data_IF_469399946116
#
_entry.id   IF_469399946116
#
_cell.length_a   1.000
_cell.length_b   1.000
_cell.length_c   1.000
_cell.angle_alpha   90.00
_cell.angle_beta   90.00
_cell.angle_gamma   90.00
#
_symmetry.space_group_name_H-M   'P 1'
#
loop_
_entity.id
_entity.type
_entity.pdbx_description
1 polymer ?
#
# COMPACT_ATOMS: atom_id res chain seq x y z
N UNK A 1 -10.45 1.41 -22.51
CA UNK A 1 -10.35 0.48 -21.57
C UNK A 1 -11.80 -0.50 -21.60
N UNK A 2 -12.82 0.16 -21.92
CA UNK A 2 -13.54 -1.12 -22.38
C UNK A 2 -13.68 -2.09 -23.31
N UNK A 3 -13.22 -1.51 -24.25
CA UNK A 3 -13.11 -2.04 -25.34
C UNK A 3 -11.82 -3.12 -25.59
N UNK A 4 -10.82 -2.29 -24.88
CA UNK A 4 -9.84 -3.87 -24.58
C UNK A 4 -10.04 -4.93 -23.35
N UNK A 5 -10.78 -4.65 -22.74
CA UNK A 5 -10.73 -5.75 -21.93
C UNK A 5 -12.36 -6.31 -22.05
N UNK A 6 -12.84 -6.29 -23.50
CA UNK A 6 -13.70 -6.67 -24.13
C UNK A 6 -12.72 -8.31 -25.00
N UNK A 7 -11.66 -7.34 -25.62
CA UNK A 7 -11.23 -8.31 -26.65
C UNK A 7 -10.50 -9.50 -25.47
N UNK A 8 -10.44 -8.72 -24.32
CA UNK A 8 -9.30 -9.87 -23.39
C UNK A 8 -10.10 -11.24 -23.42
N UNK A 9 -11.94 -10.57 -22.97
CA UNK A 9 -12.13 -12.03 -22.67
C UNK A 9 -12.54 -12.96 -23.72
N UNK A 10 -12.97 -12.19 -24.95
CA UNK A 10 -12.92 -13.07 -25.92
C UNK A 10 -12.12 -13.60 -26.45
N UNK A 11 -10.83 -13.59 -26.24
CA UNK A 11 -9.73 -14.13 -26.21
C UNK A 11 -9.06 -15.01 -25.48
N UNK A 12 -10.09 -15.73 -24.61
CA UNK A 12 -10.30 -16.58 -23.37
C UNK A 12 -9.11 -17.53 -23.92
N UNK A 13 -9.10 -18.26 -24.81
CA UNK A 13 -8.35 -19.49 -25.32
C UNK A 13 -6.36 -18.86 -25.39
N UNK A 14 -6.27 -17.89 -24.97
CA UNK A 14 -5.06 -17.59 -25.30
C UNK A 14 -4.24 -18.03 -23.54
N UNK A 15 -2.80 -18.16 -23.54
CA UNK A 15 -2.25 -18.55 -22.43
C UNK A 15 -2.76 -17.57 -21.12
N UNK A 16 -3.22 -18.40 -20.02
CA UNK A 16 -3.83 -17.52 -19.07
C UNK A 16 -2.62 -16.66 -18.56
N UNK A 17 -1.84 -16.16 -18.57
CA UNK A 17 -0.53 -15.36 -18.02
C UNK A 17 -0.73 -14.09 -18.99
N UNK A 18 -0.92 -13.81 -20.50
CA UNK A 18 -0.50 -13.05 -21.49
C UNK A 18 -2.19 -11.82 -21.35
N UNK A 19 -2.79 -11.90 -20.81
CA UNK A 19 -3.80 -11.57 -21.10
C UNK A 19 -4.88 -10.44 -19.93
N UNK A 20 -3.93 -10.52 -18.54
CA UNK A 20 -4.39 -9.71 -17.20
C UNK A 20 -4.41 -8.17 -17.37
N UNK A 21 -5.40 -7.72 -16.74
CA UNK A 21 -5.02 -6.28 -16.49
C UNK A 21 -4.70 -6.28 -15.21
N UNK A 22 -3.29 -4.96 -15.37
CA UNK A 22 -3.27 -4.98 -13.92
C UNK A 22 -3.56 -2.95 -13.47
N UNK A 23 -3.54 -3.25 -12.06
CA UNK A 23 -4.03 -1.82 -12.04
C UNK A 23 -2.61 -1.77 -10.62
N UNK A 24 -2.49 -0.74 -10.56
CA UNK A 24 -1.69 -0.20 -9.81
C UNK A 24 -2.69 1.15 -8.72
N UNK A 25 -2.93 0.87 -7.30
CA UNK A 25 -3.85 2.17 -7.00
C UNK A 25 -2.46 3.05 -5.99
N UNK A 26 -2.39 4.03 -7.04
CA UNK A 26 -1.32 5.21 -6.08
C UNK A 26 -2.00 6.04 -5.54
N UNK A 27 -1.08 6.79 -4.24
CA UNK A 27 -1.57 7.88 -4.21
C UNK A 27 -0.86 9.11 -4.49
N UNK A 28 -1.39 10.47 -4.80
CA UNK A 28 -0.93 11.60 -5.11
C UNK A 28 -1.34 12.70 -3.91
N UNK A 29 -0.85 12.50 -2.46
CA UNK A 29 -1.50 13.57 -1.72
C UNK A 29 -1.16 15.03 -2.09
N UNK A 30 -0.87 15.74 -2.53
CA UNK A 30 -0.50 16.90 -3.62
C UNK A 30 -1.74 17.28 -4.62
N UNK A 31 -1.70 16.22 -4.96
CA UNK A 31 -2.95 16.35 -6.04
C UNK A 31 -4.51 16.47 -5.79
N UNK A 32 -5.01 15.96 -4.44
CA UNK A 32 -6.22 16.85 -3.96
C UNK A 32 -7.17 17.31 -3.94
N UNK A 33 -6.33 18.80 -4.53
CA UNK A 33 -7.12 19.83 -4.95
C UNK A 33 -7.24 20.35 -5.88
N UNK A 34 -6.26 19.40 -7.19
CA UNK A 34 -5.18 19.85 -8.47
C UNK A 34 -6.67 19.99 -9.40
N UNK A 35 -6.12 21.11 -10.38
CA UNK A 35 -6.93 21.01 -11.63
C UNK A 35 -6.42 20.12 -12.36
N UNK A 36 -7.29 20.10 -13.83
CA UNK A 36 -6.45 18.85 -14.71
C UNK A 36 -5.49 19.01 -15.25
N UNK A 37 -5.10 20.53 -15.23
CA UNK A 37 -3.44 21.08 -15.86
C UNK A 37 -2.93 20.23 -14.75
N UNK A 38 -2.65 20.39 -13.72
CA UNK A 38 -1.77 20.43 -12.60
C UNK A 38 -1.64 18.71 -12.34
N UNK A 39 -2.62 17.94 -12.61
CA UNK A 39 -2.71 16.56 -12.00
C UNK A 39 -1.76 16.19 -13.95
N UNK A 40 -2.38 16.67 -14.62
CA UNK A 40 -1.29 16.30 -15.87
C UNK A 40 -0.03 16.39 -15.82
N UNK A 41 0.42 18.01 -15.23
CA UNK A 41 2.19 17.75 -15.18
C UNK A 41 2.43 16.96 -14.14
N UNK A 42 1.69 16.57 -13.09
CA UNK A 42 2.08 15.69 -12.48
C UNK A 42 2.24 13.83 -12.47
N UNK A 43 1.68 13.70 -13.81
CA UNK A 43 1.21 13.02 -14.15
C UNK A 43 2.45 12.52 -15.18
N UNK A 44 2.89 13.42 -16.19
CA UNK A 44 4.42 13.76 -16.78
C UNK A 44 5.20 13.30 -16.00
N UNK A 45 5.59 14.54 -15.04
CA UNK A 45 6.89 14.47 -14.35
C UNK A 45 7.38 13.78 -13.50
N UNK A 46 6.16 12.48 -13.28
CA UNK A 46 6.83 11.63 -12.25
C UNK A 46 7.00 9.89 -13.12
N UNK A 47 6.01 10.21 -14.20
CA UNK A 47 6.77 8.97 -15.39
C UNK A 47 7.75 9.28 -16.40
N UNK A 48 7.88 10.20 -16.93
CA UNK A 48 8.61 10.32 -17.70
C UNK A 48 10.52 10.42 -17.59
N UNK A 49 11.20 10.85 -16.74
CA UNK A 49 12.26 10.48 -15.87
C UNK A 49 12.32 9.01 -15.86
N UNK A 50 11.55 8.00 -15.26
CA UNK A 50 11.48 6.67 -14.72
C UNK A 50 11.52 6.03 -16.03
N UNK A 51 10.48 6.45 -16.98
CA UNK A 51 10.79 5.66 -18.17
C UNK A 51 12.03 6.08 -18.88
N UNK A 52 12.68 7.05 -19.02
CA UNK A 52 14.13 7.75 -19.54
C UNK A 52 15.01 6.74 -19.07
N UNK A 53 15.15 6.74 -17.82
CA UNK A 53 16.22 5.91 -17.05
C UNK A 53 15.97 4.11 -17.46
N UNK A 54 14.60 3.75 -17.68
CA UNK A 54 14.87 2.15 -18.34
C UNK A 54 15.41 2.34 -19.84
N UNK A 55 15.75 3.67 -20.37
CA UNK A 55 16.41 3.81 -21.98
C UNK A 55 14.63 3.80 -23.15
N UNK A 56 13.43 4.13 -21.98
CA UNK A 56 12.09 4.32 -23.11
C UNK A 56 12.34 5.61 -23.42
N UNK A 57 11.63 5.67 -24.68
CA UNK A 57 11.01 6.70 -25.10
C UNK A 57 9.67 6.77 -24.81
N UNK A 58 9.22 7.82 -24.04
CA UNK A 58 7.74 7.65 -23.83
C UNK A 58 6.76 9.18 -24.53
N UNK A 59 5.69 9.24 -24.48
CA UNK A 59 4.64 9.93 -24.68
C UNK A 59 3.58 10.03 -23.99
N UNK A 60 3.37 11.16 -23.06
CA UNK A 60 2.36 11.37 -21.92
C UNK A 60 1.32 12.39 -22.83
N UNK A 61 -0.03 11.70 -23.05
CA UNK A 61 -1.30 11.92 -23.58
C UNK A 61 -2.15 12.42 -23.10
N UNK A 62 -3.21 13.35 -23.23
CA UNK A 62 -4.39 13.88 -22.40
C UNK A 62 -5.17 12.81 -23.38
N UNK A 63 -7.01 12.31 -23.08
CA UNK A 63 -7.73 11.48 -23.54
C UNK A 63 -8.74 12.96 -23.53
N UNK A 64 -9.85 12.21 -24.43
CA UNK A 64 -10.86 13.49 -24.48
C UNK A 64 -12.13 13.08 -22.96
N UNK A 65 -11.59 12.47 -22.31
CA UNK A 65 -11.82 12.03 -20.96
C UNK A 65 -11.34 12.90 -19.70
N UNK A 66 -11.97 13.77 -18.83
CA UNK A 66 -11.49 14.81 -18.15
C UNK A 66 -10.32 13.72 -16.65
N UNK A 67 -9.14 13.88 -16.66
CA UNK A 67 -8.16 13.38 -15.57
C UNK A 67 -8.10 11.67 -16.12
N UNK A 68 -8.51 11.95 -17.52
CA UNK A 68 -7.97 10.29 -17.90
C UNK A 68 -6.52 10.05 -18.60
N UNK A 69 -5.49 9.88 -18.59
CA UNK A 69 -3.99 10.12 -19.22
C UNK A 69 -3.47 8.60 -19.93
N UNK A 70 -2.70 8.36 -20.94
CA UNK A 70 -2.35 7.53 -21.94
C UNK A 70 -0.77 7.76 -21.70
N UNK A 71 0.15 6.79 -21.04
CA UNK A 71 1.22 6.71 -21.27
C UNK A 71 2.01 5.92 -22.45
N UNK A 72 2.55 6.12 -23.81
CA UNK A 72 2.33 5.01 -24.32
C UNK A 72 4.59 4.82 -24.40
N UNK A 73 4.92 3.86 -24.09
CA UNK A 73 6.45 4.24 -24.03
C UNK A 73 7.07 3.08 -25.08
N UNK A 74 8.20 2.94 -26.06
CA UNK A 74 8.54 2.04 -26.78
C UNK A 74 9.39 0.64 -26.11
N UNK A 75 9.66 -0.47 -27.07
CA UNK A 75 10.61 -1.24 -26.45
C UNK A 75 11.91 -0.85 -26.02
N UNK A 76 11.76 -0.58 -24.63
CA UNK A 76 13.07 -0.81 -23.85
C UNK A 76 13.98 -2.11 -24.25
N UNK A 77 15.60 -1.82 -23.80
CA UNK A 77 16.19 -2.79 -24.03
C UNK A 77 15.86 -4.58 -23.47
N UNK A 78 15.06 -4.72 -22.83
CA UNK A 78 15.15 -5.69 -21.71
C UNK A 78 13.76 -6.14 -22.00
N UNK A 79 12.40 -5.23 -22.42
CA UNK A 79 11.32 -5.44 -22.27
C UNK A 79 10.54 -4.61 -23.01
N UNK A 80 9.25 -5.48 -23.60
CA UNK A 80 8.47 -5.25 -24.76
C UNK A 80 7.39 -3.64 -25.12
N UNK A 81 7.42 -3.40 -25.39
CA UNK A 81 6.73 -1.78 -25.52
C UNK A 81 5.28 -2.18 -24.35
N UNK A 82 5.14 -0.78 -23.61
CA UNK A 82 4.41 -0.53 -22.51
C UNK A 82 3.75 1.03 -23.04
N UNK A 83 2.33 0.32 -22.50
CA UNK A 83 0.99 1.40 -22.25
C UNK A 83 0.65 1.24 -20.93
N UNK A 84 0.13 2.41 -20.30
CA UNK A 84 -0.32 2.72 -19.03
C UNK A 84 -1.40 3.74 -19.42
N UNK A 85 -2.86 3.38 -18.83
CA UNK A 85 -3.74 4.38 -18.57
C UNK A 85 -3.98 4.80 -17.26
N UNK A 86 -3.52 6.04 -17.27
CA UNK A 86 -4.01 6.38 -15.52
C UNK A 86 -5.32 7.69 -15.56
N UNK A 87 -6.05 6.67 -14.96
CA UNK A 87 -7.22 7.26 -14.34
C UNK A 87 -7.27 8.07 -13.18
N UNK A 88 -7.37 9.50 -13.08
CA UNK A 88 -7.05 9.87 -11.70
C UNK A 88 -8.02 11.32 -11.76
N UNK A 89 -9.39 10.55 -11.73
CA UNK A 89 -10.76 11.14 -11.58
C UNK A 89 -10.61 11.19 -10.52
N UNK A 90 -10.12 10.65 -9.24
CA UNK A 90 -9.58 11.31 -7.92
C UNK A 90 -8.55 11.53 -8.06
N UNK A 91 -8.27 13.47 -7.93
CA UNK A 91 -7.26 13.42 -7.89
C UNK A 91 -5.84 13.25 -6.78
N UNK A 92 -6.53 12.44 -5.70
CA UNK A 92 -5.48 12.17 -5.41
C UNK A 92 -5.24 10.56 -4.97
N UNK A 93 -6.04 9.45 -5.98
CA UNK A 93 -6.03 8.27 -6.16
C UNK A 93 -6.19 7.67 -7.12
N UNK A 94 -5.28 7.23 -7.92
CA UNK A 94 -4.73 7.45 -9.01
C UNK A 94 -5.39 6.00 -9.05
N UNK A 95 -5.38 5.24 -10.39
CA UNK A 95 -5.61 3.93 -11.18
C UNK A 95 -4.68 3.81 -11.80
N UNK A 96 -3.22 3.59 -11.87
CA UNK A 96 -2.65 3.10 -13.06
C UNK A 96 -2.90 1.66 -13.51
N UNK A 97 -3.53 1.87 -14.73
CA UNK A 97 -3.91 0.54 -15.49
C UNK A 97 -3.19 -0.28 -16.37
N UNK A 98 -2.68 -1.36 -16.77
CA UNK A 98 -1.67 -1.95 -17.92
C UNK A 98 -2.03 -3.09 -18.14
N UNK A 99 -1.80 -3.45 -19.85
CA UNK A 99 -2.42 -4.71 -20.09
C UNK A 99 -0.87 -5.30 -20.66
N UNK A 100 0.19 -4.55 -20.49
CA UNK A 100 1.92 -4.46 -20.73
C UNK A 100 1.65 -6.25 -19.75
N UNK A 101 2.63 -6.76 -20.35
CA UNK A 101 3.64 -7.87 -19.32
C UNK A 101 4.06 -7.42 -18.19
N UNK A 102 3.63 -8.18 -16.69
CA UNK A 102 4.29 -8.07 -15.57
C UNK A 102 5.57 -7.16 -15.34
N UNK A 103 7.43 -7.91 -16.15
CA UNK A 103 8.12 -8.23 -16.24
C UNK A 103 8.20 -6.17 -17.04
N UNK A 104 7.42 -6.18 -18.01
CA UNK A 104 7.50 -4.51 -18.70
C UNK A 104 6.92 -3.13 -18.17
N UNK A 105 6.02 -3.54 -16.69
CA UNK A 105 5.23 -2.65 -16.20
C UNK A 105 5.77 -2.37 -14.82
N UNK A 106 5.93 -3.76 -13.97
CA UNK A 106 5.82 -3.16 -12.35
C UNK A 106 7.49 -2.67 -12.08
N UNK A 107 8.88 -2.45 -13.24
CA UNK A 107 9.77 -1.84 -13.12
C UNK A 107 9.77 -0.35 -13.04
N UNK A 108 9.24 -0.05 -14.20
CA UNK A 108 8.39 1.74 -14.56
C UNK A 108 7.28 1.59 -12.94
N UNK A 109 6.67 1.06 -12.56
CA UNK A 109 5.85 1.60 -11.53
C UNK A 109 6.74 1.65 -10.00
N UNK A 110 7.90 0.93 -9.95
CA UNK A 110 8.71 0.82 -9.28
C UNK A 110 9.18 2.17 -9.14
N UNK A 111 10.25 2.46 -10.69
CA UNK A 111 11.03 3.13 -10.62
C UNK A 111 10.56 4.94 -10.77
N UNK A 112 9.10 4.70 -11.11
CA UNK A 112 8.37 6.14 -10.47
C UNK A 112 7.84 6.47 -8.84
N UNK A 113 7.64 5.34 -8.35
CA UNK A 113 7.96 5.36 -6.79
C UNK A 113 8.64 5.54 -6.02
N UNK A 114 10.10 5.45 -7.05
CA UNK A 114 11.39 5.59 -5.87
C UNK A 114 11.73 7.23 -6.56
N UNK A 115 11.82 7.25 -7.63
CA UNK A 115 11.79 8.36 -7.80
C UNK A 115 10.77 10.17 -7.32
N UNK A 116 9.38 9.90 -7.57
CA UNK A 116 8.52 10.46 -7.10
C UNK A 116 8.16 10.44 -5.82
N UNK A 117 8.61 11.74 -4.97
CA UNK A 117 8.13 12.45 -3.59
C UNK A 117 6.63 12.28 -3.66
N UNK A 118 6.39 12.37 -4.45
CA UNK A 118 5.06 13.16 -4.95
C UNK A 118 3.96 11.89 -5.12
N UNK A 119 4.14 10.61 -5.40
CA UNK A 119 3.35 9.46 -5.42
C UNK A 119 3.99 8.18 -3.94
N UNK A 120 3.05 7.89 -4.01
CA UNK A 120 3.24 6.20 -3.03
C UNK A 120 2.17 5.31 -3.27
N UNK A 121 2.50 4.17 -3.28
CA UNK A 121 1.59 2.83 -3.12
C UNK A 121 0.44 3.31 -2.27
N UNK A 122 -0.61 2.90 -2.28
CA UNK A 122 -2.07 2.49 -1.37
C UNK A 122 -1.52 1.21 -0.54
N UNK A 123 -1.35 1.70 0.37
CA UNK A 123 -1.03 0.10 1.70
C UNK A 123 -2.17 -0.36 1.79
N UNK A 124 -2.40 -1.37 1.58
CA UNK A 124 -3.23 -2.25 2.53
C UNK A 124 -3.35 -2.66 3.68
N UNK A 125 -3.24 -2.53 4.71
CA UNK A 125 -3.31 -3.44 6.00
C UNK A 125 -3.59 -4.39 5.74
N UNK A 126 -3.28 -5.67 6.84
CA UNK A 126 -4.18 -7.07 6.84
C UNK A 126 -5.39 -6.63 7.08
N UNK A 127 -5.74 -5.92 7.87
CA UNK A 127 -7.50 -5.89 8.03
C UNK A 127 -8.31 -5.10 7.05
N UNK A 128 -7.79 -4.23 6.10
CA UNK A 128 -8.12 -3.87 4.83
C UNK A 128 -8.32 -5.14 3.91
N UNK A 129 -6.92 -5.89 3.60
CA UNK A 129 -7.05 -6.67 2.85
C UNK A 129 -8.19 -8.20 3.07
N UNK A 130 -8.48 -8.49 4.53
CA UNK A 130 -9.30 -9.31 5.22
C UNK A 130 -11.05 -9.24 4.76
N UNK A 131 -11.19 -7.37 4.85
CA UNK A 131 -12.48 -6.95 4.32
C UNK A 131 -12.98 -6.49 2.85
N UNK A 132 -11.17 -6.39 2.02
CA UNK A 132 -11.71 -6.66 0.58
C UNK A 132 -11.90 -7.85 0.28
N UNK A 133 -11.46 -8.66 0.98
CA UNK A 133 -12.16 -10.46 0.97
C UNK A 133 -12.99 -10.58 1.19
N UNK A 134 -13.95 -10.10 2.17
CA UNK A 134 -15.24 -10.61 2.95
C UNK A 134 -16.21 -9.39 1.13
N UNK A 135 -15.61 -9.04 0.56
CA UNK A 135 -16.85 -8.40 -1.16
C UNK A 135 -16.49 -9.63 -1.82
N UNK A 136 -16.19 -10.63 -1.74
CA UNK A 136 -17.03 -11.57 -2.98
C UNK A 136 -16.32 -12.60 -2.20
N UNK A 137 -16.13 -13.96 -3.26
CA UNK A 137 -15.54 -15.43 -2.63
C UNK A 137 -14.38 -15.56 -2.96
N UNK A 138 -13.97 -15.98 -1.95
CA UNK A 138 -12.04 -15.94 -1.53
C UNK A 138 -11.88 -17.00 -2.13
N UNK A 139 -11.17 -17.30 -3.48
CA UNK A 139 -10.15 -18.11 -3.81
C UNK A 139 -8.83 -18.83 -3.62
N UNK A 140 -8.31 -17.48 -2.88
CA UNK A 140 -7.13 -17.88 -2.34
C UNK A 140 -6.57 -16.81 -1.71
N UNK A 141 -5.12 -17.13 -0.66
CA UNK A 141 -4.22 -16.24 -0.31
C UNK A 141 -2.95 -15.98 -0.29
N UNK A 142 -2.20 -15.15 -0.04
CA UNK A 142 -0.35 -15.51 -0.02
C UNK A 142 -0.30 -15.28 1.25
N UNK A 143 0.63 -15.11 1.86
CA UNK A 143 1.41 -14.72 3.22
C UNK A 143 2.78 -14.61 2.93
N UNK A 144 3.01 -13.50 3.33
CA UNK A 144 4.41 -12.79 3.11
C UNK A 144 4.86 -12.00 4.42
N UNK A 145 5.98 -12.77 4.55
CA UNK A 145 6.90 -11.97 6.25
C UNK A 145 8.33 -12.25 6.23
N UNK A 146 9.46 -11.34 6.68
CA UNK A 146 10.41 -11.23 6.33
C UNK A 146 11.12 -10.32 7.41
N UNK A 147 11.54 -10.65 8.20
CA UNK A 147 11.99 -10.29 9.45
C UNK A 147 13.57 -9.49 9.66
N UNK A 148 14.09 -10.23 8.30
CA UNK A 148 15.54 -9.76 7.77
C UNK A 148 15.80 -8.36 7.48
N UNK A 149 14.54 -7.77 7.68
CA UNK A 149 14.94 -6.19 7.05
C UNK A 149 14.43 -5.39 8.50
N UNK A 150 14.25 -5.89 9.62
CA UNK A 150 14.62 -5.37 11.02
C UNK A 150 15.24 -6.61 11.84
N UNK A 151 16.39 -6.85 11.94
CA UNK A 151 17.27 -7.72 12.13
C UNK A 151 17.87 -7.45 13.52
N UNK A 152 16.77 -7.36 14.69
CA UNK A 152 16.98 -7.07 15.94
C UNK A 152 16.70 -8.53 16.82
N UNK A 153 16.85 -9.96 16.43
CA UNK A 153 17.15 -10.70 16.57
C UNK A 153 17.89 -11.85 16.29
N UNK A 154 19.08 -12.26 17.17
CA UNK A 154 19.65 -13.44 16.66
C UNK A 154 18.96 -14.79 15.44
N UNK A 155 19.01 -15.12 14.68
CA UNK A 155 17.80 -16.21 13.98
C UNK A 155 18.38 -17.65 14.44
N UNK A 156 19.79 -17.99 14.41
CA UNK A 156 20.83 -19.31 14.73
C UNK A 156 20.00 -19.50 16.14
N UNK A 157 19.51 -18.82 16.85
CA UNK A 157 18.79 -19.59 18.19
C UNK A 157 18.14 -20.69 18.27
N UNK A 158 17.88 -21.65 18.76
CA UNK A 158 16.75 -22.82 18.90
C UNK A 158 15.36 -22.04 18.78
N UNK A 159 14.85 -21.49 19.74
CA UNK A 159 14.05 -20.70 19.83
C UNK A 159 13.53 -19.61 19.07
N UNK A 160 14.37 -19.00 17.71
CA UNK A 160 14.16 -17.63 17.25
C UNK A 160 13.15 -17.79 16.79
N UNK A 161 12.47 -16.63 16.30
CA UNK A 161 11.17 -16.26 16.09
C UNK A 161 11.57 -16.56 13.92
N UNK A 162 10.49 -16.99 13.36
CA UNK A 162 10.08 -17.10 12.08
C UNK A 162 10.79 -15.79 11.48
N UNK A 163 12.39 -16.58 10.56
CA UNK A 163 13.19 -14.97 9.72
C UNK A 163 12.05 -14.78 8.40
N UNK A 164 11.93 -15.80 7.79
CA UNK A 164 10.68 -15.79 6.18
C UNK A 164 10.16 -16.63 6.10
N UNK A 165 8.70 -16.10 5.95
CA UNK A 165 7.72 -16.73 5.56
C UNK A 165 7.00 -16.95 4.21
N UNK A 166 6.53 -17.40 3.00
CA UNK A 166 6.38 -16.56 1.83
C UNK A 166 5.52 -18.21 1.54
N UNK A 167 3.86 -17.75 1.57
CA UNK A 167 3.50 -19.28 1.24
C UNK A 167 2.27 -19.08 0.27
N UNK A 168 1.51 -19.11 -0.72
CA UNK A 168 0.50 -18.89 -1.63
C UNK A 168 -0.29 -20.53 -1.30
N UNK A 169 -1.85 -20.14 -0.65
CA UNK A 169 -2.63 -20.94 -1.36
C UNK A 169 -4.13 -20.70 -2.15
N UNK A 170 -4.25 -21.56 -3.09
CA UNK A 170 -5.18 -21.26 -3.66
C UNK A 170 -6.35 -22.71 -3.22
N UNK A 171 -7.84 -22.24 -3.50
CA UNK A 171 -9.09 -23.05 -3.45
C UNK A 171 -9.90 -22.20 -1.96
N UNK A 172 -10.88 -22.87 -2.20
CA UNK A 172 -11.51 -22.26 -1.47
C UNK A 172 -11.79 -22.46 0.18
N UNK A 173 -10.96 -23.72 0.69
CA UNK A 173 -10.28 -23.80 1.86
C UNK A 173 -9.41 -23.34 2.07
N UNK A 174 -9.06 -21.95 1.63
CA UNK A 174 -7.70 -21.19 1.87
C UNK A 174 -7.88 -20.14 3.30
N UNK A 175 -8.84 -19.74 3.54
CA UNK A 175 -9.32 -19.00 5.26
C UNK A 175 -9.26 -20.46 5.91
N UNK A 176 -9.59 -21.71 6.02
CA UNK A 176 -9.34 -22.72 7.25
C UNK A 176 -7.98 -22.70 7.10
N UNK A 177 -7.26 -23.01 6.09
CA UNK A 177 -5.76 -22.74 6.74
C UNK A 177 -5.04 -21.98 6.88
N UNK A 178 -5.23 -20.44 6.96
CA UNK A 178 -5.09 -19.36 7.27
C UNK A 178 -5.41 -19.49 9.08
N UNK A 179 -6.44 -19.60 9.19
CA UNK A 179 -6.77 -19.67 10.25
C UNK A 179 -5.71 -21.11 11.52
N UNK A 180 -6.08 -22.08 11.08
CA UNK A 180 -4.88 -23.00 11.79
C UNK A 180 -3.31 -22.60 11.77
N UNK A 181 -2.93 -21.73 10.65
CA UNK A 181 -1.56 -21.50 11.26
C UNK A 181 -1.52 -20.40 12.04
N UNK A 182 -2.63 -19.45 12.33
CA UNK A 182 -2.92 -18.40 13.20
C UNK A 182 -3.08 -19.04 14.66
N UNK A 183 -3.24 -20.42 15.04
CA UNK A 183 -3.88 -20.78 16.24
C UNK A 183 -2.67 -21.74 16.18
N UNK A 184 -1.51 -21.69 15.96
CA UNK A 184 -0.51 -22.39 16.02
C UNK A 184 0.44 -21.81 16.86
N UNK A 185 1.26 -21.92 17.97
CA UNK A 185 2.16 -21.08 18.77
C UNK A 185 3.34 -20.67 18.22
N UNK A 186 3.87 -21.32 17.18
CA UNK A 186 4.96 -21.13 16.15
C UNK A 186 4.54 -19.31 15.24
N UNK A 187 3.86 -19.59 14.75
CA UNK A 187 3.63 -19.39 13.40
C UNK A 187 2.72 -17.12 13.40
N UNK A 188 1.64 -17.14 14.46
CA UNK A 188 1.03 -15.90 14.76
C UNK A 188 1.27 -14.63 14.24
N UNK A 189 2.80 -14.27 15.13
CA UNK A 189 3.27 -13.33 13.96
C UNK A 189 4.28 -13.30 13.19
N UNK A 190 4.10 -14.24 12.48
CA UNK A 190 4.29 -14.28 10.87
C UNK A 190 3.68 -14.47 10.02
N UNK A 191 2.02 -14.85 10.46
CA UNK A 191 1.52 -14.97 9.24
C UNK A 191 1.02 -13.63 9.00
N UNK A 192 1.47 -13.41 8.30
CA UNK A 192 0.96 -11.82 7.56
C UNK A 192 0.30 -12.03 6.02
N UNK A 193 -0.77 -11.50 6.39
CA UNK A 193 -1.53 -11.58 4.62
C UNK A 193 -1.09 -10.61 3.69
N UNK A 194 -0.61 -11.01 2.41
CA UNK A 194 0.03 -10.27 1.63
C UNK A 194 -0.49 -9.89 -0.11
N UNK A 195 -1.52 -11.11 0.54
CA UNK A 195 -2.53 -10.99 -1.12
C UNK A 195 -3.60 -11.81 -0.61
N UNK A 196 -4.94 -11.54 -0.97
CA UNK A 196 -5.61 -12.26 -1.34
C UNK A 196 -6.67 -12.36 -2.48
N UNK A 197 -6.92 -13.21 -3.14
CA UNK A 197 -7.56 -13.84 -4.58
C UNK A 197 -9.21 -13.85 -4.16
N UNK A 198 -9.92 -12.90 -5.28
CA UNK A 198 -11.28 -12.80 -4.98
C UNK A 198 -11.79 -12.99 -6.37
N UNK A 199 -12.98 -14.04 -6.20
CA UNK A 199 -13.99 -13.65 -7.25
C UNK A 199 -15.01 -13.19 -6.71
N UNK A 200 -15.49 -12.23 -7.55
CA UNK A 200 -16.71 -11.39 -8.03
C UNK A 200 -17.50 -11.66 -8.90
N UNK A 201 -19.11 -11.41 -8.71
CA UNK A 201 -19.79 -11.76 -10.25
C UNK A 201 -20.45 -10.37 -9.99
N UNK A 202 -21.07 -9.86 -11.55
CA UNK A 202 -21.52 -8.87 -11.68
C UNK A 202 -23.24 -9.13 -10.94
N UNK A 203 -24.06 -8.21 -10.15
CA UNK A 203 -24.69 -8.17 -9.70
C UNK A 203 -26.34 -8.80 -10.80
N UNK A 204 -26.65 -9.94 -10.65
CA UNK A 204 -27.99 -10.38 -11.38
C UNK A 204 -27.28 -11.30 -12.55
N UNK A 205 -25.80 -11.74 -12.67
CA UNK A 205 -25.57 -12.12 -13.93
C UNK A 205 -23.89 -13.25 -13.60
N UNK A 206 -24.48 -14.62 -13.12
CA UNK A 206 -23.51 -15.23 -12.53
C UNK A 206 -22.63 -15.92 -13.60
N UNK A 207 -22.85 -15.75 -15.25
CA UNK A 207 -21.53 -15.68 -16.02
C UNK A 207 -20.79 -14.56 -15.96
N UNK A 208 -21.03 -12.95 -15.49
CA UNK A 208 -19.93 -12.06 -15.50
C UNK A 208 -19.58 -12.33 -14.42
N UNK A 209 -18.32 -12.31 -13.99
CA UNK A 209 -17.06 -12.27 -13.16
C UNK A 209 -16.09 -11.31 -13.73
N UNK A 210 -15.39 -10.84 -12.52
CA UNK A 210 -13.88 -10.53 -12.03
C UNK A 210 -13.48 -11.84 -10.90
N UNK A 211 -11.78 -12.21 -11.46
CA UNK A 211 -10.85 -12.96 -10.33
C UNK A 211 -9.71 -12.01 -10.29
N UNK A 212 -9.51 -11.23 -9.16
CA UNK A 212 -8.66 -10.63 -8.98
C UNK A 212 -7.99 -10.73 -7.63
N UNK A 213 -6.01 -10.67 -7.97
CA UNK A 213 -5.49 -10.79 -6.73
C UNK A 213 -4.94 -9.68 -6.23
N UNK A 214 -4.91 -8.78 -5.07
CA UNK A 214 -5.42 -8.23 -4.52
C UNK A 214 -4.25 -7.81 -3.37
N UNK A 215 -3.18 -6.98 -3.68
CA UNK A 215 -1.79 -7.32 -2.92
C UNK A 215 -1.88 -5.99 -1.77
N UNK A 216 -0.97 -6.35 -0.75
CA UNK A 216 -1.05 -5.29 0.26
C UNK A 216 -0.35 -3.98 -0.10
N UNK A 217 0.31 -4.09 -1.19
CA UNK A 217 1.39 -2.54 -2.05
C UNK A 217 -0.18 -1.98 -3.01
N UNK A 218 -1.27 -2.24 -2.97
CA UNK A 218 -2.48 -1.07 -3.80
C UNK A 218 -1.78 -2.37 -4.94
N UNK A 219 -1.35 -3.32 -5.53
CA UNK A 219 -1.21 -3.96 -6.84
C UNK A 219 -2.34 -4.57 -6.80
N UNK A 220 -3.49 -4.61 -8.06
CA UNK A 220 -4.12 -5.75 -8.53
C UNK A 220 -4.29 -5.79 -9.59
N UNK A 221 -4.09 -7.53 -9.62
CA UNK A 221 -4.00 -8.04 -10.99
C UNK A 221 -5.43 -9.10 -11.38
N UNK A 222 -6.49 -8.77 -12.66
CA UNK A 222 -7.34 -9.24 -12.32
C UNK A 222 -7.83 -9.79 -14.26
N UNK A 223 -8.31 -11.30 -13.86
CA UNK A 223 -8.85 -11.89 -15.07
C UNK A 223 -10.02 -11.60 -15.02
N UNK A 224 -11.27 -12.24 -16.11
CA UNK A 224 -12.36 -12.18 -16.06
C UNK A 224 -13.44 -11.86 -16.70
N UNK A 225 -15.12 -12.16 -17.18
CA UNK A 225 -15.22 -11.77 -18.30
C UNK A 225 -16.43 -10.40 -18.29
N UNK A 226 -16.07 -10.04 -17.04
CA UNK A 226 -16.60 -8.83 -17.02
C UNK A 226 -15.99 -7.08 -16.27
N UNK A 227 -16.03 -6.20 -17.11
CA UNK A 227 -15.10 -5.09 -16.74
C UNK A 227 -15.98 -4.57 -15.48
N UNK A 228 -16.67 -4.41 -15.59
CA UNK A 228 -18.31 -3.81 -14.72
C UNK A 228 -18.03 -4.40 -13.24
N UNK A 229 -17.87 -5.80 -12.98
CA UNK A 229 -17.54 -6.25 -11.79
C UNK A 229 -16.23 -5.66 -11.81
N UNK A 230 -15.19 -5.45 -12.46
CA UNK A 230 -14.03 -5.24 -11.98
C UNK A 230 -13.89 -3.18 -11.15
N UNK A 231 -14.47 -2.67 -12.15
CA UNK A 231 -14.34 -1.70 -11.56
C UNK A 231 -15.05 -1.35 -9.93
N UNK A 232 -16.70 -2.18 -9.94
CA UNK A 232 -17.34 -2.02 -8.59
C UNK A 232 -15.83 -2.24 -8.11
N UNK A 233 -15.59 -3.60 -7.96
CA UNK A 233 -14.40 -3.96 -7.10
C UNK A 233 -13.50 -2.90 -6.72
N UNK A 234 -12.67 -1.88 -7.45
CA UNK A 234 -11.62 -1.32 -7.77
C UNK A 234 -12.35 -0.10 -6.90
N UNK A 235 -13.69 0.34 -7.45
CA UNK A 235 -14.33 2.01 -6.85
C UNK A 235 -14.61 1.42 -5.47
N UNK A 236 -15.01 0.22 -4.75
CA UNK A 236 -15.08 -0.26 -3.55
C UNK A 236 -13.74 -0.29 -2.51
N UNK A 237 -12.60 -0.72 -3.27
CA UNK A 237 -11.25 -0.53 -2.87
C UNK A 237 -10.79 0.92 -2.45
N UNK A 238 -10.95 1.46 -3.02
CA UNK A 238 -10.61 2.83 -3.01
C UNK A 238 -11.33 3.81 -2.09
N UNK A 239 -12.68 3.61 -1.63
CA UNK A 239 -13.76 3.81 -1.07
C UNK A 239 -13.39 3.59 0.17
N UNK A 240 -12.95 1.87 0.29
CA UNK A 240 -12.42 1.71 1.56
C UNK A 240 -11.26 2.77 1.98
N UNK A 241 -10.55 2.74 1.20
CA UNK A 241 -8.56 3.09 1.56
C UNK A 241 -8.74 4.03 1.65
N UNK A 242 -9.45 5.40 0.91
CA UNK A 242 -10.01 7.29 0.97
C UNK A 242 -10.83 6.88 2.03
N UNK A 243 -11.50 6.72 2.68
CA UNK A 243 -12.40 7.05 3.68
C UNK A 243 -11.59 6.72 5.04
N UNK A 244 -10.72 5.25 5.01
CA UNK A 244 -9.79 5.32 5.98
C UNK A 244 -8.28 6.47 6.35
N UNK A 245 -8.36 6.73 5.25
CA UNK A 245 -6.74 7.65 5.17
C UNK A 245 -7.11 9.05 5.40
N UNK A 246 -8.62 9.39 5.20
CA UNK A 246 -9.55 10.24 5.82
C UNK A 246 -9.40 10.40 7.31
N UNK A 247 -9.94 9.24 7.90
CA UNK A 247 -9.99 9.12 9.33
C UNK A 247 -8.91 9.27 9.86
N UNK A 248 -7.90 8.60 9.46
CA UNK A 248 -6.50 8.75 10.20
C UNK A 248 -5.89 10.42 10.26
N UNK A 249 -6.33 11.22 9.17
CA UNK A 249 -5.80 12.46 9.02
C UNK A 249 -6.37 13.41 10.08
N UNK A 250 -8.05 13.28 10.19
CA UNK A 250 -8.87 13.73 11.09
C UNK A 250 -8.75 13.36 12.41
N UNK A 251 -8.18 12.05 13.43
CA UNK A 251 -7.90 11.70 14.44
C UNK A 251 -6.36 11.68 14.50
N UNK A 252 -5.42 11.85 13.93
CA UNK A 252 -4.22 11.80 14.11
C UNK A 252 -3.38 13.11 13.71
N UNK A 253 -3.75 14.07 13.10
CA UNK A 253 -2.76 15.37 12.54
C UNK A 253 -2.94 15.90 13.96
N UNK A 254 -1.82 16.68 14.20
CA UNK A 254 -1.90 17.46 15.56
C UNK A 254 -1.52 19.08 14.69
N UNK A 255 -2.86 19.60 15.23
CA UNK A 255 -3.12 21.08 14.91
C UNK A 255 -2.88 22.00 15.82
N UNK A 256 -2.27 23.22 15.63
CA UNK A 256 -2.42 24.17 16.57
C UNK A 256 -3.26 24.95 16.30
N UNK A 257 -4.43 25.92 17.39
CA UNK A 257 -5.10 26.66 17.33
C UNK A 257 -5.09 27.31 18.25
N UNK A 258 -5.44 28.43 17.65
CA UNK A 258 -5.29 29.60 18.84
C UNK A 258 -7.18 30.57 18.76
N UNK A 259 -7.42 30.37 20.07
CA UNK A 259 -9.11 30.31 20.06
C UNK A 259 -8.78 31.64 21.29
N UNK A 260 -9.48 32.99 21.44
CA UNK A 260 -9.33 33.89 22.78
C UNK A 260 -8.06 33.71 23.52
N UNK A 261 -7.12 33.65 22.33
CA UNK A 261 -5.88 34.07 22.95
C UNK A 261 -5.19 33.25 23.95
N UNK A 262 -5.43 31.94 23.69
CA UNK A 262 -4.65 30.62 24.23
C UNK A 262 -4.61 29.80 23.11
N UNK A 263 -3.86 29.24 23.26
CA UNK A 263 -3.15 27.95 22.28
C UNK A 263 -3.69 26.60 22.62
N UNK A 264 -4.13 26.16 21.55
CA UNK A 264 -4.85 24.86 21.69
C UNK A 264 -3.99 24.01 20.99
N UNK A 265 -4.15 22.46 21.39
CA UNK A 265 -2.95 21.71 20.60
C UNK A 265 -5.05 20.48 20.01
N UNK A 266 -5.09 20.19 19.32
CA UNK A 266 -6.47 19.21 18.55
C UNK A 266 -5.49 18.20 17.89
N UNK A 267 -5.97 16.86 17.81
CA UNK A 267 -5.62 15.52 17.50
C UNK A 267 -5.06 14.81 18.37
N UNK A 268 -4.47 13.61 18.22
CA UNK A 268 -4.28 12.47 19.24
C UNK A 268 -2.78 11.61 18.18
N UNK A 269 -1.92 11.14 19.47
CA UNK A 269 -1.06 10.31 18.64
C UNK A 269 -1.82 8.83 18.24
N UNK A 270 -1.03 8.52 17.09
CA UNK A 270 -1.30 7.18 17.00
C UNK A 270 -0.42 5.81 17.56
N UNK A 271 -0.97 5.47 18.43
CA UNK A 271 -0.50 4.50 19.30
C UNK A 271 -0.09 2.98 18.89
N UNK A 272 1.07 2.68 18.55
CA UNK A 272 1.34 1.08 17.69
C UNK A 272 1.81 0.22 19.07
N UNK A 273 1.35 -0.53 19.45
CA UNK A 273 1.78 -1.54 20.64
C UNK A 273 2.25 -2.64 20.31
N UNK A 274 3.72 -3.39 20.65
CA UNK A 274 3.93 -4.24 20.28
C UNK A 274 3.33 -5.35 21.36
N UNK A 275 3.35 -6.67 20.54
CA UNK A 275 2.59 -7.78 21.28
C UNK A 275 4.22 -8.53 22.23
N UNK A 276 5.06 -8.18 21.93
CA UNK A 276 6.56 -8.30 22.90
C UNK A 276 7.48 -7.16 23.22
N UNK A 277 7.90 -6.81 24.07
CA UNK A 277 9.40 -5.88 23.84
C UNK A 277 10.34 -5.94 22.77
N UNK A 278 10.69 -4.92 22.41
CA UNK A 278 11.82 -4.53 21.68
C UNK A 278 12.98 -4.87 21.83
N UNK A 279 13.01 -5.95 21.63
CA UNK A 279 14.79 -6.52 22.21
C UNK A 279 15.85 -5.13 22.40
N UNK A 280 15.56 -4.49 21.19
CA UNK A 280 16.95 -3.67 20.71
C UNK A 280 15.79 -2.29 20.01
N UNK A 281 16.19 -1.17 21.05
CA UNK A 281 15.54 -0.02 20.93
C UNK A 281 16.40 0.63 19.90
N UNK A 282 17.41 0.79 19.56
CA UNK A 282 18.17 1.31 18.78
C UNK A 282 18.65 0.94 17.37
N UNK A 283 18.70 -0.36 17.34
CA UNK A 283 18.58 -1.11 16.00
C UNK A 283 17.58 -1.13 15.20
N UNK A 284 16.18 -0.90 15.93
CA UNK A 284 14.80 -0.91 15.49
C UNK A 284 14.88 0.41 14.49
N UNK A 285 15.06 1.54 15.74
CA UNK A 285 15.15 3.23 14.98
C UNK A 285 16.03 2.60 13.77
N UNK A 286 16.99 2.32 13.95
CA UNK A 286 17.89 2.88 12.74
C UNK A 286 16.86 1.83 11.44
N UNK A 287 16.49 0.77 11.61
CA UNK A 287 16.31 -0.05 10.55
C UNK A 287 15.30 0.90 10.43
N UNK A 288 13.94 1.09 10.73
CA UNK A 288 12.71 2.05 10.12
C UNK A 288 13.23 3.42 10.12
N UNK A 289 14.07 4.66 10.19
CA UNK A 289 14.10 5.17 9.95
C UNK A 289 15.59 5.53 9.09
N UNK A 290 15.26 4.63 8.45
CA UNK A 290 16.76 4.84 7.38
C UNK A 290 17.07 5.72 5.86
N UNK A 291 15.89 6.16 5.73
CA UNK A 291 15.20 6.74 4.84
C UNK A 291 15.01 6.18 3.71
N UNK A 292 15.03 4.18 3.82
CA UNK A 292 15.15 3.38 2.78
C UNK A 292 13.40 2.77 2.67
N UNK A 293 13.36 2.32 1.16
CA UNK A 293 11.66 1.19 0.83
C UNK A 293 12.63 0.03 2.08
N UNK A 294 10.95 -0.28 3.13
CA UNK A 294 10.10 -0.14 2.71
C UNK A 294 9.48 1.08 3.58
N UNK A 295 9.39 1.25 4.76
CA UNK A 295 9.29 2.56 4.96
C UNK A 295 9.26 4.00 4.45
N UNK A 296 10.62 3.96 4.23
CA UNK A 296 10.76 5.89 3.57
C UNK A 296 10.12 7.06 4.40
N UNK A 297 11.07 6.57 5.62
CA UNK A 297 11.34 7.50 6.67
C UNK A 297 12.41 7.71 6.83
N UNK A 298 12.80 8.91 7.48
CA UNK A 298 14.17 9.45 7.53
C UNK A 298 14.26 10.09 9.14
N UNK A 299 15.38 9.59 9.82
CA UNK A 299 15.59 10.43 11.19
C UNK A 299 16.45 9.62 12.09
N UNK A 300 16.42 10.73 12.86
CA UNK A 300 18.17 10.65 14.03
C UNK A 300 17.11 10.37 15.20
N UNK A 301 17.49 9.15 15.48
CA UNK A 301 17.15 8.94 17.22
C UNK A 301 18.02 9.49 18.03
N UNK A 302 17.47 9.65 18.86
CA UNK A 302 17.88 10.52 20.13
C UNK A 302 17.31 9.90 21.28
N UNK A 303 18.40 9.25 22.04
CA UNK A 303 17.72 8.68 23.15
C UNK A 303 16.89 9.59 24.30
N UNK A 304 15.90 10.01 24.94
CA UNK A 304 15.62 11.16 25.74
C UNK A 304 15.55 10.17 27.08
N UNK A 305 15.42 8.78 27.46
CA UNK A 305 15.82 8.17 28.78
C UNK A 305 16.37 7.02 28.12
N UNK A 306 16.69 5.65 29.34
CA UNK A 306 17.25 4.31 29.23
C UNK A 306 15.88 3.59 28.53
N UNK A 307 15.01 3.80 28.49
CA UNK A 307 13.76 2.96 27.74
C UNK A 307 13.01 3.98 26.89
N UNK A 308 13.48 5.16 26.39
CA UNK A 308 12.56 5.39 25.22
C UNK A 308 13.44 6.46 24.63
N UNK A 309 13.37 6.15 23.15
CA UNK A 309 13.96 7.30 21.94
C UNK A 309 13.18 8.08 21.14
N UNK A 310 13.19 9.28 20.58
CA UNK A 310 12.48 10.23 20.14
C UNK A 310 12.98 10.47 18.55
N UNK A 311 12.27 11.03 17.54
CA UNK A 311 12.66 10.75 16.31
C UNK A 311 12.41 11.68 15.33
N UNK A 312 12.75 12.56 15.43
CA UNK A 312 12.48 13.81 14.91
C UNK A 312 12.38 13.32 12.92
N UNK A 313 11.19 12.98 12.78
CA UNK A 313 11.32 12.34 10.97
C UNK A 313 10.96 12.96 9.96
N UNK A 314 11.06 12.87 8.79
CA UNK A 314 10.42 13.11 7.50
C UNK A 314 10.25 12.06 6.71
N UNK A 315 9.19 12.20 6.15
CA UNK A 315 8.39 11.26 5.27
C UNK A 315 9.09 11.33 3.85
N UNK A 316 9.90 10.56 3.03
CA UNK A 316 9.78 10.98 2.04
C UNK A 316 9.09 10.92 0.70
N UNK A 317 7.86 10.57 1.21
CA UNK A 317 6.42 11.17 0.10
C UNK A 317 6.33 11.92 1.16
N UNK A 318 5.97 12.99 0.51
CA UNK A 318 5.45 14.49 0.42
C UNK A 318 6.60 15.02 1.22
N UNK A 319 7.65 14.72 1.55
CA UNK A 319 8.52 16.01 2.45
C UNK A 319 7.47 16.35 3.74
N UNK A 320 6.86 15.33 4.32
CA UNK A 320 6.27 15.60 5.22
C UNK A 320 6.70 15.30 6.85
N UNK A 321 6.66 15.65 8.04
CA UNK A 321 7.56 16.03 9.10
C UNK A 321 6.15 15.25 10.12
N UNK A 322 6.91 14.67 10.45
CA UNK A 322 6.35 13.51 12.19
C UNK A 322 6.53 13.59 13.23
N UNK A 323 6.63 13.10 14.25
CA UNK A 323 7.81 12.73 15.28
C UNK A 323 7.09 11.53 15.78
N UNK A 324 8.24 10.97 16.23
CA UNK A 324 7.79 9.33 16.62
C UNK A 324 8.67 9.20 17.97
N UNK A 325 7.68 9.04 19.59
CA UNK A 325 8.38 8.17 20.03
C UNK A 325 7.99 6.58 20.38
N UNK A 326 9.47 6.06 20.55
CA UNK A 326 9.52 4.57 20.64
C UNK A 326 10.38 4.10 22.53
N UNK A 327 9.31 2.97 23.01
CA UNK A 327 9.52 2.34 24.03
C UNK A 327 9.37 1.18 23.41
N UNK A 328 10.20 0.15 24.84
CA UNK A 328 9.99 -1.73 24.08
C UNK A 328 8.68 -2.07 23.94
N UNK A 329 7.61 -1.34 24.56
CA UNK A 329 6.12 -2.00 24.76
C UNK A 329 5.80 -1.39 23.31
N UNK A 330 5.35 -0.34 23.10
CA UNK A 330 4.64 0.71 21.72
C UNK A 330 5.40 1.52 21.32
N UNK A 331 5.11 2.30 20.61
CA UNK A 331 5.67 3.31 19.70
C UNK A 331 4.19 4.42 19.53
N UNK A 332 4.62 5.63 19.80
CA UNK A 332 3.42 6.76 19.24
C UNK A 332 4.17 7.64 18.28
N UNK A 333 3.28 7.78 17.18
CA UNK A 333 3.01 8.80 16.13
C UNK A 333 2.25 9.83 15.90
N UNK A 334 2.91 10.61 16.11
CA UNK A 334 2.71 12.38 16.35
C UNK A 334 2.55 12.73 14.69
N UNK A 335 1.37 12.86 13.88
CA UNK A 335 1.74 13.52 12.68
C UNK A 335 1.08 14.38 12.38
N UNK A 336 2.56 15.65 11.87
CA UNK A 336 2.01 16.76 11.93
C UNK A 336 1.02 17.37 10.74
N UNK A 337 0.75 18.89 11.21
CA UNK A 337 -0.22 19.83 10.26
C UNK A 337 0.53 19.46 8.62
N UNK A 338 -0.79 18.81 7.86
CA UNK A 338 -0.36 18.97 6.17
C UNK A 338 0.15 17.63 5.97
N UNK A 339 0.90 16.49 6.93
CA UNK A 339 1.43 15.61 6.29
C UNK A 339 0.37 13.93 6.05
N UNK A 340 0.46 12.85 5.16
CA UNK A 340 0.09 12.28 4.62
C UNK A 340 -0.44 11.17 5.59
N UNK A 341 -1.85 10.92 5.49
CA UNK A 341 -2.50 9.68 6.07
C UNK A 341 -1.90 8.44 5.64
N UNK A 342 -1.41 8.56 4.49
CA UNK A 342 -1.02 7.05 3.82
C UNK A 342 0.55 6.26 4.64
N UNK A 343 1.34 7.92 5.74
CA UNK A 343 2.43 7.71 6.28
C UNK A 343 2.02 6.68 7.22
N UNK A 344 0.77 6.57 7.82
CA UNK A 344 0.55 5.79 8.88
C UNK A 344 0.48 4.30 8.55
N UNK A 345 -0.36 4.61 7.38
CA UNK A 345 -0.83 3.12 6.85
C UNK A 345 0.56 2.22 6.37
N UNK A 346 1.20 2.59 5.81
CA UNK A 346 2.83 2.43 5.16
C UNK A 346 3.37 2.14 6.08
N UNK A 347 3.50 2.93 7.68
CA UNK A 347 4.44 2.24 8.59
C UNK A 347 3.84 0.96 9.16
N UNK A 348 2.87 1.16 9.47
CA UNK A 348 1.85 0.00 10.65
C UNK A 348 1.83 -1.15 8.99
N UNK A 349 1.73 -1.02 7.68
CA UNK A 349 1.29 -2.66 7.10
C UNK A 349 3.02 -2.65 6.76
N UNK A 350 4.17 -1.87 6.73
CA UNK A 350 5.00 -2.44 6.69
C UNK A 350 5.74 -3.51 7.95
N UNK A 351 5.45 -2.53 9.34
CA UNK A 351 5.89 -3.39 10.80
C UNK A 351 4.88 -4.30 10.47
N UNK A 352 3.89 -4.66 9.96
CA UNK A 352 3.28 -6.02 9.96
C UNK A 352 3.93 -6.98 9.15
N UNK A 353 4.80 -6.89 7.67
CA UNK A 353 5.22 -7.62 7.36
C UNK A 353 6.78 -7.63 7.46
N UNK A 354 7.26 -6.68 8.58
CA UNK A 354 8.81 -6.85 8.49
C UNK A 354 9.20 -7.04 10.07
N UNK A 355 8.02 -6.66 10.59
CA UNK A 355 8.38 -7.07 12.37
C UNK A 355 7.61 -7.35 12.96
N UNK A 356 6.34 -7.68 13.06
CA UNK A 356 5.18 -8.84 14.22
C UNK A 356 3.79 -8.27 13.33
N UNK A 357 3.52 -9.46 12.48
CA UNK A 357 2.20 -9.76 12.43
C UNK A 357 1.08 -9.32 13.15
N UNK A 358 0.91 -9.35 14.69
CA UNK A 358 0.29 -9.28 15.52
C UNK A 358 0.10 -7.62 16.36
N UNK A 359 1.22 -6.49 15.48
CA UNK A 359 0.81 -5.23 16.31
C UNK A 359 -0.42 -4.57 15.77
N UNK A 360 -1.17 -4.00 17.02
CA UNK A 360 -1.89 -3.32 16.64
C UNK A 360 -1.69 -2.31 17.26
N UNK A 361 -2.69 -1.03 16.37
CA UNK A 361 -2.51 0.14 16.41
C UNK A 361 -3.56 0.92 16.71
N UNK A 362 -3.60 2.21 17.68
CA UNK A 362 -4.72 2.63 19.14
C UNK A 362 -5.13 4.03 18.48
N UNK A 363 -6.40 4.87 19.11
CA UNK A 363 -6.26 6.01 18.77
C UNK A 363 -5.91 6.27 20.61
N UNK A 364 -6.14 7.63 21.78
CA UNK A 364 -5.91 7.69 22.56
C UNK A 364 -7.16 7.19 23.27
N UNK A 365 -8.54 6.82 23.05
CA UNK A 365 -9.10 6.20 23.72
C UNK A 365 -9.38 4.74 23.69
N UNK A 366 -7.93 3.82 23.20
CA UNK A 366 -8.26 2.84 22.60
C UNK A 366 -8.49 2.08 21.76
N UNK A 367 -9.51 2.56 20.86
CA UNK A 367 -10.55 2.69 19.96
C UNK A 367 -9.29 2.33 18.40
N UNK A 368 -9.75 1.15 17.78
CA UNK A 368 -8.46 0.24 16.83
C UNK A 368 -8.11 0.85 15.79
N UNK A 369 -7.29 1.61 15.47
CA UNK A 369 -7.44 2.90 14.21
C UNK A 369 -7.60 2.05 13.18
N UNK A 370 -7.43 0.69 12.85
CA UNK A 370 -6.91 0.02 11.72
C UNK A 370 -8.59 -1.11 11.79
N UNK A 371 -9.14 -0.37 11.93
CA UNK A 371 -10.77 -1.39 12.29
C UNK A 371 -11.20 -0.97 11.03
N UNK A 372 -11.76 -1.20 10.10
CA UNK A 372 -12.57 -1.20 8.51
C UNK A 372 -13.78 -1.82 8.30
#
# INVERSE_FOLDING_TARGET
MTSAYADLAENQHLEVDTNLVKTFLLEAHDAQDANHEHVFALVRDSFTPALARSHRRAQVSETDEQFFFVIEADAGDRHGPLSLFIDATNPRYWLAHSFSKTSAVDPVIKDVLLDSPKLDNAWLPVQLLERTAAGGALRGLGLAFDRRKIPDVDFDVPDAPVEFLKMQLWGNRAADVLRILREQEAFPESTTLSKVKIKQWLDGDDESFSLADVKYDGKITVRGTSFASYASMLTRIVDLYSRKIHDLEQKFRIRGRVEDNRFYLDGAPLNIRFPHPLPDLELFCESVFAGTAPFKLWGIPVQVSPSMFRVSVIDLHVIGSMTVEICPDFMRVYLAEGACGNTLIRLYTNLQHYYNSLISATDAQEELAFEF
#
